data_IF_533821396835
#
_entry.id   IF_533821396835
#
_cell.length_a   1.000
_cell.length_b   1.000
_cell.length_c   1.000
_cell.angle_alpha   90.00
_cell.angle_beta   90.00
_cell.angle_gamma   90.00
#
_symmetry.space_group_name_H-M   'P 1'
#
loop_
_entity.id
_entity.type
_entity.pdbx_description
1 polymer ?
#
# COMPACT_ATOMS: atom_id res chain seq x y z
N UNK A 1 10.47 -0.26 8.08
CA UNK A 1 9.88 -1.04 8.65
C UNK A 1 9.27 -1.84 9.57
N UNK A 2 9.61 -2.90 8.41
CA UNK A 2 9.30 -4.65 8.98
C UNK A 2 10.46 -4.94 9.80
N UNK A 3 11.64 -4.71 9.15
CA UNK A 3 13.05 -5.05 10.22
C UNK A 3 12.71 -3.65 11.30
N UNK A 4 12.16 -2.72 11.70
CA UNK A 4 12.28 -1.77 12.97
C UNK A 4 11.44 -2.28 14.01
N UNK A 5 10.07 -3.10 13.19
CA UNK A 5 9.24 -3.69 13.90
C UNK A 5 9.63 -5.14 14.60
N UNK A 6 9.90 -6.02 13.99
CA UNK A 6 10.53 -6.83 14.13
C UNK A 6 11.94 -7.10 15.07
N UNK A 7 12.87 -6.55 15.20
CA UNK A 7 13.86 -5.92 16.03
C UNK A 7 13.19 -5.06 17.20
N UNK A 8 11.89 -4.15 17.18
CA UNK A 8 11.51 -3.78 18.85
C UNK A 8 10.70 -5.39 19.15
N UNK A 9 10.38 -5.59 18.40
CA UNK A 9 9.56 -7.23 18.91
C UNK A 9 10.52 -8.25 19.90
N UNK A 10 11.90 -7.41 19.43
CA UNK A 10 13.20 -9.14 19.96
C UNK A 10 12.78 -10.13 19.08
N UNK A 11 12.75 -10.14 17.81
CA UNK A 11 12.55 -10.90 16.94
C UNK A 11 13.81 -12.00 16.34
N UNK A 12 14.51 -13.04 16.12
CA UNK A 12 15.51 -13.31 15.88
C UNK A 12 14.82 -13.79 14.17
N UNK A 13 15.00 -13.02 13.09
CA UNK A 13 14.63 -13.50 11.72
C UNK A 13 15.71 -13.20 10.56
N UNK A 14 15.56 -14.22 9.59
CA UNK A 14 16.37 -13.60 8.26
C UNK A 14 15.19 -13.43 7.06
N UNK A 15 15.66 -11.94 6.75
CA UNK A 15 14.70 -11.01 5.91
C UNK A 15 15.16 -11.23 4.32
N UNK A 16 14.40 -12.23 3.64
CA UNK A 16 14.97 -12.78 2.00
C UNK A 16 13.99 -11.64 0.93
N UNK A 17 14.43 -10.62 -0.08
CA UNK A 17 15.93 -10.06 0.54
C UNK A 17 15.91 -8.78 0.92
N UNK A 18 16.78 -8.92 2.15
CA UNK A 18 16.22 -7.37 2.75
C UNK A 18 17.64 -6.14 1.87
N UNK A 19 17.06 -5.34 0.78
CA UNK A 19 17.69 -4.32 0.09
C UNK A 19 17.74 -2.88 0.92
N UNK A 20 17.37 -3.28 2.19
CA UNK A 20 17.71 -1.31 3.07
C UNK A 20 18.73 -0.45 2.49
N UNK A 21 19.63 -1.58 3.43
CA UNK A 21 21.22 -0.91 3.69
C UNK A 21 21.40 -0.41 1.87
N UNK A 22 21.45 -1.67 0.81
CA UNK A 22 21.98 -1.34 -0.45
C UNK A 22 21.46 -0.51 -0.94
N UNK A 23 20.32 0.34 -0.82
CA UNK A 23 19.18 1.50 -1.35
C UNK A 23 19.43 2.93 -0.30
N UNK A 24 20.13 2.94 1.02
CA UNK A 24 19.98 3.74 1.57
C UNK A 24 20.99 3.85 2.85
N UNK A 25 22.62 3.13 2.11
CA UNK A 25 23.77 3.70 3.13
C UNK A 25 24.38 4.61 1.95
N UNK A 26 24.51 6.02 2.68
CA UNK A 26 25.63 7.07 2.77
C UNK A 26 26.84 6.48 1.61
N UNK A 27 26.56 7.46 0.44
CA UNK A 27 27.87 7.72 0.17
C UNK A 27 29.30 7.82 0.16
N UNK A 28 30.25 7.01 0.51
CA UNK A 28 31.66 7.23 1.17
C UNK A 28 32.85 7.48 0.19
N UNK A 29 32.79 8.11 -1.02
CA UNK A 29 33.32 8.30 -2.01
C UNK A 29 34.18 6.58 -2.77
N UNK A 30 33.32 5.49 -2.21
CA UNK A 30 33.51 4.25 -2.82
C UNK A 30 32.75 3.62 -3.42
N UNK A 31 33.08 3.65 -4.59
CA UNK A 31 32.29 2.56 -5.97
C UNK A 31 31.72 0.50 -4.80
N UNK A 32 30.75 0.95 -3.95
CA UNK A 32 30.26 -0.26 -4.18
C UNK A 32 29.58 -1.25 -4.51
N UNK A 33 29.11 -1.98 -5.25
CA UNK A 33 27.42 -2.33 -6.19
C UNK A 33 26.62 -3.04 -5.00
N UNK A 34 27.56 -3.18 -4.00
CA UNK A 34 25.95 -3.93 -2.97
C UNK A 34 27.05 -4.08 -1.41
N UNK A 35 25.99 -2.74 -0.56
CA UNK A 35 26.80 -3.10 0.55
C UNK A 35 25.60 -3.17 1.68
N UNK A 36 26.08 -4.47 2.41
CA UNK A 36 24.40 -5.18 3.74
C UNK A 36 23.17 -5.79 3.01
N UNK A 37 22.43 -5.95 3.39
CA UNK A 37 21.29 -6.67 2.78
C UNK A 37 21.16 -8.09 3.56
N UNK A 38 20.97 -9.17 3.35
CA UNK A 38 20.71 -11.07 3.20
C UNK A 38 22.23 -11.43 3.28
N UNK A 39 23.12 -11.50 3.52
CA UNK A 39 24.48 -12.60 3.77
C UNK A 39 23.90 -13.67 3.27
N UNK A 40 24.92 -14.58 2.69
CA UNK A 40 24.94 -16.06 2.15
C UNK A 40 24.86 -16.96 3.37
N UNK A 41 25.41 -16.73 4.70
CA UNK A 41 25.08 -17.42 5.74
C UNK A 41 23.59 -17.33 6.53
N UNK A 42 22.84 -16.08 6.26
CA UNK A 42 21.57 -15.91 6.49
C UNK A 42 20.86 -16.80 5.77
N UNK A 43 20.89 -16.54 3.68
CA UNK A 43 20.38 -17.60 3.38
C UNK A 43 20.61 -19.24 3.48
N UNK A 44 21.84 -19.47 3.89
CA UNK A 44 22.26 -21.18 4.17
C UNK A 44 21.23 -21.33 5.18
N UNK A 45 21.29 -20.59 6.27
CA UNK A 45 20.69 -21.01 7.71
C UNK A 45 18.76 -20.40 7.58
N UNK A 46 18.41 -20.11 6.64
CA UNK A 46 16.72 -19.97 6.02
C UNK A 46 16.18 -21.35 6.15
N UNK A 47 16.96 -22.53 5.79
CA UNK A 47 15.82 -23.39 6.10
C UNK A 47 15.96 -24.07 8.10
N UNK A 48 15.91 -23.53 8.73
CA UNK A 48 16.26 -23.66 10.03
C UNK A 48 15.30 -22.65 10.57
N UNK A 49 14.98 -21.73 10.22
CA UNK A 49 13.69 -20.99 10.79
C UNK A 49 12.27 -22.04 11.28
N UNK A 50 11.77 -21.59 12.22
CA UNK A 50 10.23 -22.51 12.18
C UNK A 50 9.02 -21.88 11.68
N UNK A 51 9.24 -21.03 10.83
CA UNK A 51 8.67 -21.00 9.66
C UNK A 51 8.64 -19.70 8.57
N UNK A 52 8.22 -19.97 7.33
CA UNK A 52 8.74 -19.03 6.47
C UNK A 52 7.35 -17.87 6.12
N UNK A 53 7.49 -16.86 6.79
CA UNK A 53 6.00 -15.79 6.41
C UNK A 53 6.04 -14.97 4.74
N UNK A 54 5.00 -15.42 3.86
CA UNK A 54 5.07 -14.92 2.84
C UNK A 54 4.33 -13.88 2.41
N UNK A 55 4.93 -12.39 2.55
CA UNK A 55 4.29 -10.96 2.61
C UNK A 55 4.28 -10.95 1.33
N UNK A 56 3.83 -11.52 0.42
CA UNK A 56 3.79 -11.30 -0.88
C UNK A 56 2.98 -12.66 -1.36
N UNK A 57 2.07 -13.39 -1.04
CA UNK A 57 2.10 -14.81 -0.94
C UNK A 57 0.87 -14.87 -2.65
N UNK A 58 0.68 -13.82 -3.26
CA UNK A 58 0.05 -13.88 -4.75
C UNK A 58 1.21 -14.04 -5.68
N UNK A 59 2.52 -13.42 -5.35
CA UNK A 59 3.58 -13.31 -5.77
C UNK A 59 4.54 -14.51 -5.85
N UNK A 60 4.55 -14.94 -4.33
CA UNK A 60 5.80 -15.70 -4.39
C UNK A 60 5.26 -17.46 -4.48
N UNK A 61 4.00 -17.96 -5.21
CA UNK A 61 3.68 -19.28 -5.22
C UNK A 61 4.58 -20.34 -5.96
N UNK A 62 5.98 -20.11 -6.01
CA UNK A 62 7.20 -20.64 -6.62
C UNK A 62 7.79 -21.10 -5.66
N UNK A 63 8.02 -19.70 -4.78
CA UNK A 63 8.87 -19.81 -3.09
C UNK A 63 8.11 -20.66 -2.59
N UNK A 64 6.52 -20.35 -2.14
CA UNK A 64 6.16 -21.60 -1.34
C UNK A 64 5.99 -22.65 -1.67
N UNK A 65 6.29 -23.55 -2.80
CA UNK A 65 6.36 -24.92 -3.46
C UNK A 65 7.76 -25.03 -3.05
N UNK A 66 8.69 -24.45 -3.26
CA UNK A 66 10.15 -24.36 -2.92
C UNK A 66 10.39 -25.05 -1.43
N UNK A 67 9.84 -23.71 -0.52
CA UNK A 67 10.01 -24.05 0.43
C UNK A 67 9.73 -25.31 1.31
N UNK A 68 8.34 -25.64 1.35
CA UNK A 68 7.49 -27.02 1.51
C UNK A 68 7.80 -27.87 1.01
N UNK A 69 8.78 -28.18 -0.28
CA UNK A 69 8.82 -29.08 -0.95
C UNK A 69 10.64 -29.49 -1.09
N UNK A 70 11.36 -28.51 -0.49
CA UNK A 70 12.87 -28.61 -0.60
C UNK A 70 13.46 -28.56 0.87
N UNK A 71 13.36 -27.52 1.48
CA UNK A 71 13.62 -27.27 2.97
C UNK A 71 12.59 -28.46 3.67
N UNK A 72 11.51 -28.61 3.37
CA UNK A 72 10.71 -29.24 4.27
C UNK A 72 10.25 -28.15 5.45
N UNK A 73 9.74 -27.18 5.32
CA UNK A 73 9.64 -26.15 6.43
C UNK A 73 8.22 -25.55 5.89
N UNK A 74 7.84 -25.09 7.16
CA UNK A 74 6.05 -24.31 6.85
C UNK A 74 6.16 -23.31 6.07
N UNK A 75 5.47 -23.20 5.67
CA UNK A 75 5.12 -21.79 4.92
C UNK A 75 3.90 -21.18 5.06
N UNK A 76 3.69 -20.28 5.24
CA UNK A 76 2.13 -19.27 6.25
C UNK A 76 2.20 -18.06 4.99
N UNK A 77 1.13 -17.68 4.28
CA UNK A 77 0.91 -16.74 3.74
C UNK A 77 0.41 -15.94 5.25
N UNK A 78 0.61 -14.90 4.83
CA UNK A 78 0.28 -13.65 5.46
C UNK A 78 -0.01 -12.27 4.39
N UNK A 79 -1.26 -11.48 5.13
CA UNK A 79 -1.35 -10.49 4.35
C UNK A 79 -0.05 -9.42 4.34
N UNK A 80 -0.02 -8.53 2.93
CA UNK A 80 0.86 -7.33 3.41
C UNK A 80 0.63 -6.79 4.78
N UNK A 81 1.73 -5.85 5.55
CA UNK A 81 1.04 -5.56 6.91
C UNK A 81 0.97 -3.64 6.30
N UNK A 82 0.01 -3.83 5.60
CA UNK A 82 -1.06 -2.05 5.13
C UNK A 82 -1.92 -2.04 5.72
N UNK A 83 -2.00 -0.54 6.37
CA UNK A 83 -2.94 -0.28 7.35
C UNK A 83 -3.43 -0.91 8.65
N UNK A 84 -4.59 -0.54 9.02
CA UNK A 84 -4.46 -0.96 10.34
C UNK A 84 -4.87 -2.30 10.95
N UNK A 85 -5.83 -2.89 10.29
CA UNK A 85 -6.37 -4.40 10.63
C UNK A 85 -4.83 -5.43 10.21
N UNK A 86 -4.09 -5.19 9.04
CA UNK A 86 -3.37 -6.12 8.20
C UNK A 86 -2.35 -6.07 8.99
N UNK A 87 -1.83 -4.69 9.86
CA UNK A 87 -0.86 -4.64 10.56
C UNK A 87 -0.95 -5.15 11.71
N UNK A 88 -1.82 -5.45 12.39
CA UNK A 88 -1.96 -5.30 13.53
C UNK A 88 -2.28 -7.16 13.38
N UNK A 89 -2.83 -7.89 12.17
CA UNK A 89 -2.74 -9.15 12.50
C UNK A 89 -1.37 -10.09 11.44
N UNK A 90 -0.12 -8.92 11.09
CA UNK A 90 1.44 -9.21 11.21
C UNK A 90 1.74 -9.80 11.76
N UNK A 91 1.75 -8.45 13.39
CA UNK A 91 2.56 -7.94 14.67
C UNK A 91 1.78 -9.38 15.68
N UNK A 92 0.06 -9.97 15.47
CA UNK A 92 -0.48 -10.82 16.01
C UNK A 92 0.26 -12.26 15.61
N UNK A 93 0.29 -12.47 14.37
CA UNK A 93 1.31 -13.60 14.07
C UNK A 93 2.37 -13.87 14.36
N UNK A 94 3.41 -12.70 14.10
CA UNK A 94 4.60 -12.70 14.76
C UNK A 94 4.76 -13.23 16.20
N UNK A 95 3.77 -12.21 17.20
CA UNK A 95 3.49 -12.76 18.19
C UNK A 95 3.35 -14.40 18.82
N UNK A 96 2.24 -14.64 17.55
CA UNK A 96 1.87 -16.06 17.93
C UNK A 96 3.08 -17.37 18.00
N UNK A 97 3.95 -16.51 16.80
CA UNK A 97 4.89 -17.79 16.21
C UNK A 97 6.27 -17.40 17.04
N UNK A 98 6.47 -16.60 17.89
CA UNK A 98 7.61 -16.70 18.83
C UNK A 98 7.65 -16.38 19.88
N UNK A 99 5.94 -16.10 20.48
CA UNK A 99 5.77 -15.86 21.69
C UNK A 99 6.19 -14.54 22.72
N UNK A 100 6.48 -13.94 21.84
CA UNK A 100 7.89 -12.69 22.40
C UNK A 100 5.67 -11.50 22.30
N UNK A 101 5.63 -10.42 23.00
CA UNK A 101 4.84 -9.78 23.48
C UNK A 101 4.77 -8.57 21.99
N UNK A 102 4.17 -8.11 22.00
CA UNK A 102 4.22 -7.05 21.31
C UNK A 102 4.21 -5.28 21.96
N UNK A 103 5.29 -4.79 22.15
CA UNK A 103 6.04 -3.73 22.64
C UNK A 103 4.63 -2.89 22.44
N UNK A 104 5.31 -1.39 24.02
CA UNK A 104 4.35 -0.60 23.98
C UNK A 104 4.55 0.39 22.99
N UNK A 105 5.57 0.39 22.16
CA UNK A 105 5.84 1.70 21.48
C UNK A 105 5.04 1.01 19.87
N UNK A 106 4.78 0.22 19.64
CA UNK A 106 3.99 -0.54 18.61
C UNK A 106 2.77 -0.04 18.66
N UNK A 107 2.19 -0.21 20.09
CA UNK A 107 0.91 -0.13 20.62
C UNK A 107 0.72 1.03 20.36
N UNK A 108 1.69 2.05 20.96
CA UNK A 108 1.31 3.76 20.86
C UNK A 108 1.10 4.00 19.98
N UNK A 109 2.31 3.73 18.07
CA UNK A 109 1.68 3.87 16.56
C UNK A 109 0.61 3.51 16.00
N UNK A 110 0.43 2.37 16.99
CA UNK A 110 -1.27 2.30 16.42
C UNK A 110 -2.03 2.88 17.25
N UNK A 111 -2.15 3.31 18.16
CA UNK A 111 -3.24 4.05 18.98
C UNK A 111 -3.06 5.71 17.52
N UNK A 112 -1.73 6.22 17.11
CA UNK A 112 -1.71 7.26 16.66
C UNK A 112 -2.76 7.26 15.44
N UNK A 113 -2.14 5.89 14.42
CA UNK A 113 -2.62 5.98 13.73
C UNK A 113 -4.68 5.80 13.75
N UNK A 114 -5.10 5.27 14.60
CA UNK A 114 -6.37 5.33 15.16
C UNK A 114 -7.00 7.02 15.08
N UNK A 115 -6.31 8.04 15.76
CA UNK A 115 -6.77 8.78 16.08
C UNK A 115 -6.59 9.63 14.72
N UNK A 116 -5.43 9.53 14.14
CA UNK A 116 -5.42 9.98 12.40
C UNK A 116 -6.74 9.94 11.92
N UNK A 117 -6.64 8.31 11.44
CA UNK A 117 -7.96 7.90 10.99
C UNK A 117 -9.50 8.66 11.23
N UNK A 118 -9.38 9.10 12.34
CA UNK A 118 -10.60 9.27 12.73
C UNK A 118 -10.75 10.76 12.63
N UNK A 119 -9.51 11.33 12.38
CA UNK A 119 -9.37 13.07 12.50
C UNK A 119 -9.77 13.35 11.26
N UNK A 120 -9.74 12.10 10.45
CA UNK A 120 -9.36 12.30 8.83
C UNK A 120 -10.37 12.13 7.92
N UNK A 121 -11.36 11.20 8.71
CA UNK A 121 -12.39 10.23 7.99
C UNK A 121 -13.53 11.08 7.17
N UNK A 122 -13.56 12.79 7.47
CA UNK A 122 -14.14 13.38 6.78
C UNK A 122 -14.06 13.79 5.19
N UNK A 123 -12.51 13.41 5.06
CA UNK A 123 -12.02 13.77 4.30
C UNK A 123 -12.01 12.60 3.13
N UNK A 124 -11.97 11.53 3.39
CA UNK A 124 -12.34 10.35 2.48
C UNK A 124 -13.53 9.60 2.23
N UNK A 125 -14.26 9.60 3.29
CA UNK A 125 -15.12 8.89 3.17
C UNK A 125 -16.12 9.11 2.30
N UNK A 126 -16.52 7.86 1.67
CA UNK A 126 -17.31 8.07 0.32
C UNK A 126 -16.55 8.65 -0.73
N UNK A 127 -15.13 8.76 -0.59
CA UNK A 127 -13.87 9.28 -1.91
C UNK A 127 -13.47 8.17 -3.10
N UNK A 128 -13.86 8.27 -3.83
CA UNK A 128 -14.31 7.07 -5.01
C UNK A 128 -12.61 7.26 -5.92
N UNK A 129 -11.81 6.09 -5.94
CA UNK A 129 -10.33 5.88 -6.04
C UNK A 129 -10.05 4.81 -6.59
N UNK A 130 -9.88 4.84 -8.39
CA UNK A 130 -8.95 3.96 -9.41
C UNK A 130 -7.60 3.80 -8.54
N UNK A 131 -7.67 2.59 -8.58
CA UNK A 131 -6.08 1.88 -8.18
C UNK A 131 -5.63 1.05 -9.03
N UNK A 132 -4.27 0.30 -9.40
CA UNK A 132 -3.45 -0.26 -10.18
C UNK A 132 -1.68 -0.60 -9.72
N UNK A 133 -1.94 -1.50 -9.50
CA UNK A 133 -0.40 -2.63 -9.46
C UNK A 133 0.22 -3.77 -9.40
N UNK A 134 0.88 -4.37 -8.17
CA UNK A 134 1.31 -5.26 -7.78
C UNK A 134 -0.07 -5.98 -7.43
N UNK A 135 0.01 -7.32 -7.21
CA UNK A 135 -1.19 -8.18 -6.60
C UNK A 135 -1.66 -7.88 -5.42
N UNK A 136 -0.15 -8.20 -4.53
CA UNK A 136 -0.06 -7.41 -3.29
C UNK A 136 -0.61 -6.79 -2.63
N UNK A 137 0.09 -5.95 -3.08
CA UNK A 137 0.03 -4.03 -2.91
C UNK A 137 -1.78 -3.85 -3.05
N UNK A 138 -2.26 -4.15 -4.64
CA UNK A 138 -3.31 -3.41 -4.85
C UNK A 138 -4.73 -4.36 -3.79
N UNK A 139 -4.07 -5.38 -2.79
CA UNK A 139 -5.22 -5.99 -2.34
C UNK A 139 -4.75 -5.22 -1.30
N UNK A 140 -4.03 -4.82 -0.39
CA UNK A 140 -3.51 -4.04 0.74
C UNK A 140 -4.22 -2.86 0.62
N UNK A 141 -3.76 -1.83 -0.50
CA UNK A 141 -4.25 -0.35 -0.47
C UNK A 141 -5.66 -0.53 -0.75
N UNK A 142 -6.07 -1.78 -1.43
CA UNK A 142 -8.01 -1.82 -1.29
C UNK A 142 -8.42 -1.84 0.08
N UNK A 143 -7.65 -3.12 0.77
CA UNK A 143 -8.19 -2.95 1.96
C UNK A 143 -8.26 -1.64 2.70
N UNK A 144 -6.93 -1.38 2.86
CA UNK A 144 -6.65 0.12 3.61
C UNK A 144 -7.88 1.54 3.43
N UNK A 145 -8.26 1.31 1.80
CA UNK A 145 -8.82 2.62 1.45
C UNK A 145 -10.54 1.66 1.75
N UNK A 146 -10.82 0.29 1.88
CA UNK A 146 -12.11 0.39 3.12
C UNK A 146 -12.01 0.26 4.75
N UNK A 147 -10.79 0.74 5.24
CA UNK A 147 -10.39 0.85 6.48
C UNK A 147 -10.65 2.91 6.77
N UNK A 148 -10.87 3.07 5.88
CA UNK A 148 -10.52 4.35 5.55
C UNK A 148 -12.33 5.09 5.12
N UNK A 149 -12.83 4.53 4.59
CA UNK A 149 -14.38 4.74 4.49
C UNK A 149 -14.50 5.24 3.32
N UNK A 150 -13.30 4.77 2.18
CA UNK A 150 -13.06 4.96 1.21
C UNK A 150 -13.65 4.21 0.08
N UNK A 151 -14.30 4.59 -1.29
CA UNK A 151 -14.48 3.68 -2.44
C UNK A 151 -13.64 3.55 -3.16
N UNK A 152 -13.08 1.67 -3.55
CA UNK A 152 -11.88 1.64 -4.04
C UNK A 152 -12.84 1.57 -5.44
N UNK A 153 -13.29 2.17 -6.24
CA UNK A 153 -14.26 2.23 -7.58
C UNK A 153 -13.85 1.24 -9.00
N UNK A 154 -12.65 1.44 -8.90
CA UNK A 154 -11.50 0.59 -10.30
C UNK A 154 -10.82 0.03 -9.18
N UNK A 155 -10.48 -0.94 -9.17
CA UNK A 155 -9.60 -2.35 -8.82
C UNK A 155 -9.09 -2.81 -9.79
N UNK A 156 -7.53 -2.62 -10.32
CA UNK A 156 -7.03 -3.23 -11.49
C UNK A 156 -5.78 -4.19 -11.27
N UNK A 157 -5.37 -5.37 -11.68
CA UNK A 157 -4.08 -5.80 -11.69
C UNK A 157 -3.72 -6.39 -12.76
N UNK A 158 -2.94 -6.40 -13.73
CA UNK A 158 -2.41 -7.17 -14.74
C UNK A 158 -2.25 -8.55 -14.99
N UNK A 159 -1.15 -9.21 -13.43
CA UNK A 159 -0.79 -9.78 -14.11
C UNK A 159 -1.44 -11.28 -12.87
N UNK A 160 -2.61 -10.91 -12.02
CA UNK A 160 -3.39 -11.78 -11.20
C UNK A 160 -4.21 -12.40 -11.87
N UNK A 161 -4.59 -13.62 -11.47
CA UNK A 161 -5.86 -14.41 -11.75
C UNK A 161 -6.76 -14.78 -10.91
N UNK A 162 -8.06 -15.39 -11.22
CA UNK A 162 -9.14 -15.60 -11.14
C UNK A 162 -9.33 -15.83 -9.36
N UNK A 163 -8.80 -16.08 -9.15
CA UNK A 163 -8.56 -16.76 -7.56
C UNK A 163 -7.78 -15.22 -6.98
N UNK A 164 -7.14 -14.17 -7.07
CA UNK A 164 -7.15 -13.25 -6.60
C UNK A 164 -8.37 -12.22 -6.98
N UNK A 165 -8.62 -12.06 -8.06
CA UNK A 165 -10.33 -11.65 -8.64
C UNK A 165 -11.39 -12.01 -7.24
N UNK A 166 -11.48 -12.94 -7.10
CA UNK A 166 -12.61 -13.68 -6.23
C UNK A 166 -11.90 -12.81 -4.88
N UNK A 167 -10.77 -12.94 -4.36
CA UNK A 167 -10.16 -12.80 -3.02
C UNK A 167 -10.90 -11.47 -2.93
N UNK A 168 -10.75 -10.51 -3.80
CA UNK A 168 -10.30 -8.64 -3.26
C UNK A 168 -12.06 -8.66 -3.39
N UNK A 169 -13.05 -9.42 -4.73
CA UNK A 169 -14.13 -9.05 -4.78
C UNK A 169 -15.38 -9.89 -3.68
N UNK A 170 -14.63 -10.75 -2.99
CA UNK A 170 -15.47 -10.98 -1.49
C UNK A 170 -14.99 -9.77 -0.25
N UNK A 171 -13.72 -9.30 -0.21
CA UNK A 171 -13.23 -8.58 0.31
C UNK A 171 -14.18 -7.12 0.15
N UNK A 172 -14.72 -6.87 -1.00
CA UNK A 172 -15.36 -5.50 -1.24
C UNK A 172 -16.58 -5.64 -0.80
N UNK A 173 -17.61 -7.00 -1.06
CA UNK A 173 -18.47 -7.12 -0.78
C UNK A 173 -19.01 -7.66 0.42
N UNK A 174 -17.84 -7.21 1.44
CA UNK A 174 -18.20 -7.76 2.98
C UNK A 174 -17.57 -6.20 3.54
N UNK A 175 -17.78 -5.28 2.66
CA UNK A 175 -17.46 -3.73 3.20
C UNK A 175 -18.94 -3.00 2.30
N UNK A 176 -19.53 -2.03 3.37
CA UNK A 176 -20.38 -0.64 2.67
C UNK A 176 -20.08 0.02 1.60
N UNK A 177 -18.57 0.11 1.67
CA UNK A 177 -17.86 1.33 0.40
C UNK A 177 -17.47 0.42 -0.88
N UNK A 178 -17.14 -1.16 -0.78
CA UNK A 178 -16.89 -1.64 -1.72
C UNK A 178 -18.23 -2.24 -2.71
N UNK A 179 -19.28 -1.47 -2.82
CA UNK A 179 -20.80 -2.33 -3.65
C UNK A 179 -20.81 -1.51 -4.55
N UNK A 180 -20.14 -0.68 -5.31
CA UNK A 180 -19.99 -0.03 -6.66
C UNK A 180 -18.80 -0.27 -7.35
N UNK A 181 -17.78 -1.09 -6.81
CA UNK A 181 -16.59 -1.75 -7.13
C UNK A 181 -16.28 -2.56 -7.92
N UNK A 182 -15.44 -2.19 -9.27
CA UNK A 182 -14.87 -2.99 -10.29
C UNK A 182 -13.80 -3.98 -9.87
N UNK A 183 -13.03 -5.04 -10.40
CA UNK A 183 -12.57 -6.00 -10.24
C UNK A 183 -12.04 -6.32 -11.51
N UNK A 184 -10.82 -6.06 -11.86
CA UNK A 184 -10.00 -6.62 -13.27
C UNK A 184 -8.76 -6.81 -13.20
N UNK A 185 -8.81 -8.23 -14.12
CA UNK A 185 -7.24 -9.25 -13.95
C UNK A 185 -6.84 -9.17 -15.09
N UNK A 186 -5.75 -9.05 -15.87
CA UNK A 186 -5.04 -9.38 -17.15
C UNK A 186 -5.37 -8.37 -17.97
N UNK A 187 -5.75 -7.13 -17.41
CA UNK A 187 -6.02 -5.76 -18.23
C UNK A 187 -4.95 -4.76 -18.02
N UNK A 188 -4.55 -3.80 -18.68
CA UNK A 188 -3.47 -3.04 -18.80
C UNK A 188 -3.69 -1.52 -18.49
N UNK A 189 -3.10 -0.92 -18.63
CA UNK A 189 -3.32 0.72 -17.91
C UNK A 189 -4.16 1.51 -19.15
N UNK A 190 -4.39 0.93 -20.49
CA UNK A 190 -5.11 1.28 -21.43
C UNK A 190 -6.41 1.46 -21.00
N UNK A 191 -6.92 0.09 -20.73
CA UNK A 191 -8.32 -0.34 -19.87
C UNK A 191 -8.88 0.14 -18.69
N UNK A 192 -7.38 0.53 -17.54
CA UNK A 192 -7.66 1.68 -16.44
C UNK A 192 -8.27 2.97 -17.18
N UNK A 193 -7.63 3.28 -18.08
CA UNK A 193 -7.72 4.86 -18.69
C UNK A 193 -9.56 4.65 -19.31
N UNK A 194 -9.56 3.81 -19.92
CA UNK A 194 -10.96 4.10 -20.44
C UNK A 194 -11.65 3.70 -19.57
N UNK A 195 -11.84 3.10 -17.84
CA UNK A 195 -12.28 3.25 -16.63
C UNK A 195 -12.54 4.56 -16.43
N UNK A 196 -11.74 4.96 -16.20
CA UNK A 196 -11.70 6.11 -15.56
C UNK A 196 -12.49 7.10 -16.46
N UNK A 197 -12.52 7.19 -17.93
CA UNK A 197 -13.26 8.01 -18.79
C UNK A 197 -14.66 7.41 -18.68
N UNK A 198 -15.14 6.19 -18.57
CA UNK A 198 -16.82 6.06 -18.56
C UNK A 198 -17.44 6.11 -17.08
N UNK A 199 -16.77 5.91 -15.66
CA UNK A 199 -17.27 6.17 -14.48
C UNK A 199 -16.01 6.97 -13.78
N UNK A 200 -16.03 7.77 -13.40
CA UNK A 200 -14.86 9.04 -13.16
C UNK A 200 -14.70 8.74 -11.93
N UNK A 201 -13.26 8.30 -11.22
CA UNK A 201 -13.10 8.35 -9.76
C UNK A 201 -12.43 9.85 -9.42
N UNK A 202 -12.49 10.13 -8.57
CA UNK A 202 -12.22 11.31 -7.75
C UNK A 202 -10.59 11.45 -7.74
N UNK A 203 -9.95 10.10 -7.88
CA UNK A 203 -8.74 10.06 -7.84
C UNK A 203 -7.77 8.86 -8.67
N UNK A 204 -7.08 8.78 -8.82
CA UNK A 204 -6.20 7.62 -8.61
C UNK A 204 -4.86 7.23 -7.94
N UNK A 205 -4.77 6.47 -7.60
CA UNK A 205 -3.48 5.43 -6.67
C UNK A 205 -2.80 4.28 -7.88
N UNK A 206 -1.29 4.62 -7.84
CA UNK A 206 -0.60 3.88 -8.51
C UNK A 206 0.75 4.62 -9.06
N UNK A 207 1.65 3.94 -10.23
CA UNK A 207 2.70 4.08 -10.41
C UNK A 207 3.07 5.70 -11.57
N UNK A 208 4.11 5.83 -11.71
CA UNK A 208 4.42 7.27 -12.26
C UNK A 208 3.45 6.88 -13.82
N UNK A 209 3.52 5.78 -14.68
CA UNK A 209 2.58 5.16 -15.61
C UNK A 209 1.00 6.04 -15.70
N UNK A 210 0.91 6.37 -14.15
CA UNK A 210 -0.79 7.01 -14.62
C UNK A 210 -0.90 8.54 -14.56
N UNK A 211 0.86 9.27 -15.13
CA UNK A 211 0.56 10.54 -15.67
C UNK A 211 -0.15 10.46 -16.50
N UNK A 212 0.18 9.27 -17.70
CA UNK A 212 -0.21 9.85 -19.12
C UNK A 212 -1.58 9.85 -19.07
N UNK A 213 -2.47 9.02 -18.34
CA UNK A 213 -4.05 9.22 -17.82
C UNK A 213 -4.95 9.84 -17.76
N UNK A 214 -3.66 10.87 -16.06
CA UNK A 214 -4.10 12.14 -15.45
C UNK A 214 -4.13 12.90 -16.86
N UNK A 215 -2.81 12.91 -17.78
CA UNK A 215 -2.73 13.90 -18.62
C UNK A 215 -3.80 13.99 -19.67
N UNK A 216 -4.40 13.22 -20.11
CA UNK A 216 -5.52 12.60 -21.16
C UNK A 216 -7.08 13.21 -20.47
N UNK A 217 -6.94 12.72 -18.95
CA UNK A 217 -8.62 13.70 -18.14
C UNK A 217 -8.30 15.35 -18.27
N UNK A 218 -7.01 16.01 -18.07
CA UNK A 218 -7.18 17.00 -18.32
C UNK A 218 -7.29 17.36 -19.60
N UNK A 219 -6.86 16.96 -20.93
CA UNK A 219 -7.81 17.42 -22.22
C UNK A 219 -9.09 17.06 -22.52
N UNK A 220 -9.94 16.83 -21.22
CA UNK A 220 -11.17 16.78 -21.50
C UNK A 220 -11.50 18.50 -20.95
N UNK A 221 -10.96 19.36 -20.35
CA UNK A 221 -11.12 20.40 -19.19
C UNK A 221 -10.78 19.96 -17.88
N UNK A 222 -10.60 20.99 -16.96
CA UNK A 222 -10.42 20.88 -15.85
C UNK A 222 -10.95 20.34 -14.93
N UNK A 223 -12.48 20.41 -15.24
CA UNK A 223 -13.57 19.82 -14.36
C UNK A 223 -13.29 18.23 -14.32
N UNK A 224 -12.80 17.88 -15.56
CA UNK A 224 -12.39 16.41 -15.47
C UNK A 224 -11.42 15.83 -15.54
N UNK A 225 -10.40 16.49 -14.88
CA UNK A 225 -9.26 16.29 -14.40
C UNK A 225 -9.38 14.82 -13.25
N UNK A 226 -9.05 14.07 -12.72
CA UNK A 226 -8.50 13.03 -12.10
C UNK A 226 -6.73 12.96 -11.83
N UNK A 227 -6.22 13.47 -10.35
CA UNK A 227 -5.41 13.53 -10.12
C UNK A 227 -4.95 11.63 -9.59
N UNK A 228 -3.31 12.00 -10.00
CA UNK A 228 -3.06 10.88 -9.48
C UNK A 228 -1.68 10.87 -8.40
N UNK A 229 -2.68 9.87 -7.37
CA UNK A 229 -1.28 9.91 -5.89
C UNK A 229 -0.59 9.07 -6.28
N UNK A 230 0.93 9.19 -6.58
CA UNK A 230 1.78 8.05 -6.43
C UNK A 230 2.36 7.33 -5.34
N UNK A 231 1.38 5.96 -5.70
CA UNK A 231 1.60 5.51 -4.51
C UNK A 231 1.90 3.89 -5.11
N UNK A 232 3.32 3.07 -5.07
CA UNK A 232 3.78 1.86 -5.81
C UNK A 232 4.89 2.20 -6.39
N UNK A 233 5.12 1.12 -7.41
CA UNK A 233 6.43 1.05 -8.13
C UNK A 233 5.68 0.89 -9.67
N UNK A 234 7.00 1.49 -10.39
CA UNK A 234 8.02 2.22 -10.45
C UNK A 234 7.51 3.75 -10.29
N UNK A 235 8.20 4.44 -9.36
CA UNK A 235 7.81 5.77 -9.44
C UNK A 235 9.23 6.32 -9.89
N UNK A 236 9.29 6.95 -10.92
CA UNK A 236 10.49 7.72 -11.82
C UNK A 236 10.30 9.33 -12.05
N UNK A 237 8.73 9.96 -11.89
CA UNK A 237 8.96 11.19 -12.13
C UNK A 237 8.72 11.86 -10.06
N UNK A 238 9.01 11.21 -9.61
CA UNK A 238 9.31 12.06 -8.23
C UNK A 238 10.57 11.68 -7.56
N UNK A 239 10.57 12.26 -6.54
CA UNK A 239 12.39 12.75 -5.86
C UNK A 239 12.16 11.77 -4.61
N UNK A 240 12.84 10.77 -4.27
CA UNK A 240 12.93 10.23 -2.92
C UNK A 240 11.70 9.24 -2.64
N UNK A 241 10.49 9.03 -3.43
CA UNK A 241 9.76 8.57 -3.25
C UNK A 241 10.22 7.06 -2.19
N UNK A 242 10.81 6.51 -3.22
CA UNK A 242 11.59 5.21 -2.65
C UNK A 242 11.25 5.20 -1.14
N UNK A 243 11.96 6.22 -0.25
CA UNK A 243 12.17 6.17 0.97
C UNK A 243 10.82 6.27 2.31
N UNK A 244 9.69 6.81 1.33
CA UNK A 244 8.63 6.68 2.19
C UNK A 244 7.73 5.74 2.19
N UNK A 245 7.67 5.15 3.15
CA UNK A 245 7.00 3.78 3.78
C UNK A 245 5.10 3.67 3.07
N UNK A 246 5.14 2.63 2.86
CA UNK A 246 3.71 2.25 2.98
C UNK A 246 2.70 0.73 3.69
N UNK A 247 3.97 0.48 4.59
CA UNK A 247 3.58 -0.98 5.51
C UNK A 247 3.94 -0.55 6.33
N UNK A 248 3.25 -1.13 7.64
CA UNK A 248 3.29 -0.52 9.33
C UNK A 248 2.47 0.34 9.58
N UNK A 249 2.21 0.32 10.42
CA UNK A 249 1.63 1.51 11.27
C UNK A 249 1.66 3.31 10.80
N UNK A 250 3.28 3.25 10.91
CA UNK A 250 4.06 4.40 10.25
C UNK A 250 3.47 4.88 8.50
N UNK A 251 3.62 3.78 7.72
CA UNK A 251 3.27 3.55 6.45
C UNK A 251 1.64 3.79 6.49
N UNK A 252 0.71 3.29 6.94
CA UNK A 252 -0.23 3.71 7.05
C UNK A 252 -0.53 5.12 7.71
N UNK A 253 -0.06 5.70 8.20
CA UNK A 253 -0.23 7.51 8.65
C UNK A 253 0.59 8.12 7.40
N UNK A 254 1.54 7.67 6.89
CA UNK A 254 2.27 8.12 5.60
C UNK A 254 1.02 8.00 4.75
N UNK A 255 0.56 7.02 3.90
CA UNK A 255 -0.33 6.99 3.03
C UNK A 255 -1.80 7.70 3.33
N UNK A 256 -1.99 7.48 4.42
CA UNK A 256 -3.25 8.43 5.18
C UNK A 256 -3.20 9.93 4.94
N UNK A 257 -1.86 10.67 4.78
CA UNK A 257 -1.73 12.04 5.26
C UNK A 257 -1.39 12.43 3.63
N UNK A 258 -1.15 11.57 2.82
CA UNK A 258 -0.91 11.53 1.51
C UNK A 258 -2.27 11.97 0.23
N UNK A 259 -3.22 10.43 1.09
CA UNK A 259 -4.61 10.70 0.60
C UNK A 259 -5.37 12.20 1.05
N UNK A 260 -5.31 12.71 2.57
CA UNK A 260 -5.68 13.96 2.79
C UNK A 260 -5.49 15.06 2.22
N UNK A 261 -3.80 15.04 1.85
CA UNK A 261 -3.15 16.08 1.36
C UNK A 261 -3.42 16.55 -0.42
N UNK A 262 -4.14 14.83 -0.59
CA UNK A 262 -4.60 15.34 -2.18
C UNK A 262 -5.73 15.97 -2.28
N UNK A 263 -6.46 15.72 -1.39
CA UNK A 263 -8.08 15.67 -1.35
C UNK A 263 -8.01 17.54 -0.90
N UNK A 264 -7.64 17.60 0.22
CA UNK A 264 -7.20 19.63 0.58
C UNK A 264 -6.82 20.16 -0.82
N UNK A 265 -6.31 19.56 -1.37
CA UNK A 265 -5.00 20.34 -2.81
C UNK A 265 -5.72 20.22 -3.43
N UNK A 266 -6.95 19.74 -3.90
CA UNK A 266 -8.11 19.56 -4.66
C UNK A 266 -8.81 20.55 -4.68
N UNK A 267 -9.33 20.68 -3.15
CA UNK A 267 -10.19 21.81 -2.57
C UNK A 267 -9.62 22.86 -2.49
N UNK A 268 -8.32 23.22 -2.53
CA UNK A 268 -8.17 24.38 -2.73
C UNK A 268 -7.76 24.76 -4.76
N UNK A 269 -8.03 24.13 -5.03
CA UNK A 269 -7.80 24.17 -6.56
C UNK A 269 -8.98 24.72 -7.40
N UNK A 270 -10.38 24.07 -6.26
CA UNK A 270 -11.80 24.22 -7.17
C UNK A 270 -12.16 25.49 -6.07
N UNK A 271 -11.53 26.06 -5.30
CA UNK A 271 -11.83 27.48 -4.64
C UNK A 271 -11.23 28.55 -4.89
N UNK A 272 -10.17 28.39 -5.37
CA UNK A 272 -9.00 28.84 -6.17
C UNK A 272 -9.88 30.76 -6.75
N UNK A 273 -10.01 31.42 -6.49
CA UNK A 273 -10.18 32.55 -6.69
C UNK A 273 -11.69 33.43 -6.50
N UNK A 274 -12.29 32.62 -5.45
CA UNK A 274 -13.30 32.76 -4.63
C UNK A 274 -12.48 33.97 -3.78
N UNK A 275 -13.17 35.03 -3.30
CA UNK A 275 -13.22 35.89 -2.16
C UNK A 275 -13.43 35.55 -0.92
N UNK A 276 -12.69 36.12 0.37
CA UNK A 276 -12.90 35.98 1.68
C UNK A 276 -14.33 36.06 2.06
N UNK A 277 -15.18 36.90 1.63
CA UNK A 277 -16.75 36.80 1.38
C UNK A 277 -17.35 35.41 1.10
N UNK A 278 -16.90 35.14 -0.29
CA UNK A 278 -17.36 33.78 -0.75
C UNK A 278 -16.76 32.49 -0.44
N UNK A 279 -16.19 32.51 0.78
CA UNK A 279 -15.39 31.56 1.13
C UNK A 279 -16.41 30.90 2.46
N UNK A 280 -16.68 29.91 2.21
CA UNK A 280 -17.60 29.18 3.01
C UNK A 280 -17.08 28.34 3.81
N UNK A 281 -16.49 28.55 5.31
CA UNK A 281 -15.50 27.87 6.19
C UNK A 281 -16.55 26.14 6.23
N UNK A 282 -17.70 26.41 6.00
CA UNK A 282 -18.42 25.33 6.68
C UNK A 282 -17.75 24.48 5.63
N UNK A 283 -17.40 23.96 4.09
CA UNK A 283 -16.67 23.51 3.68
C UNK A 283 -15.28 22.84 3.82
N UNK A 284 -14.72 23.25 5.18
CA UNK A 284 -13.67 22.97 5.60
C UNK A 284 -13.73 22.04 7.15
N UNK A 285 -14.63 21.56 6.93
CA UNK A 285 -14.86 20.75 8.11
C UNK A 285 -15.49 19.06 8.11
#
# INVERSE_FOLDING_TARGET
VINRMLKEMDVDYTFLSDPTEVLDTPADGQFRMYSGGTTQDEVKDAPNAIDTLLLQPWQLVKTRKYVKNTWKQPASDISIPMGLEWTDEFLMKISELTGKPIPKSLETERGRLVDMITDSHAWLHGKKFALWGDADFVLGMTKFLLELGAEPTHVLCNHANKRWKKKVEAMLAESPYGQNSEVHTGKDLWHMRSLVFTNKPDFMIGNSYGKFIQRDTITKGKEFEVPLIRIGFPIFDRHHLHRDTTLGYEGAMHVLRTLVNAVLERLDEETRGMGTTDYNYDLVR
#
